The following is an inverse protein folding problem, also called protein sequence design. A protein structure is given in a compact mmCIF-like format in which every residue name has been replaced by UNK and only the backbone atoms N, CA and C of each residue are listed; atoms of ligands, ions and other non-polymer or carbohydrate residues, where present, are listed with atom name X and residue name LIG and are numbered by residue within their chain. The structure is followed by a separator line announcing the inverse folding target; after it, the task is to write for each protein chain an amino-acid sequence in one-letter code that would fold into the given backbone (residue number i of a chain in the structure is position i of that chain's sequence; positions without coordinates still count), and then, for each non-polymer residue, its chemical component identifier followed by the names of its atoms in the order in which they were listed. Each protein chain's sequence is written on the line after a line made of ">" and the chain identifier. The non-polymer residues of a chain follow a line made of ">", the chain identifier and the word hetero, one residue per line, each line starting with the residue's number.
data_IF_731517062793
#
_entry.id   IF_731517062793
#
_cell.length_a   1.000
_cell.length_b   1.000
_cell.length_c   1.000
_cell.angle_alpha   90.00
_cell.angle_beta   90.00
_cell.angle_gamma   90.00
#
_symmetry.space_group_name_H-M   'P 1'
#
loop_
_entity.id
_entity.type
_entity.pdbx_description
1 polymer ?
#
# COMPACT_ATOMS: atom_id res chain seq x y z
N UNK A 1 -8.98 0.59 18.89
CA UNK A 1 -9.94 1.80 17.87
C UNK A 1 -9.60 0.65 16.30
N UNK A 2 -10.64 0.92 15.11
CA UNK A 2 -10.55 0.23 14.26
C UNK A 2 -9.77 1.46 13.41
N UNK A 3 -8.96 1.34 12.64
CA UNK A 3 -8.80 2.28 11.99
C UNK A 3 -9.50 2.41 10.37
N UNK A 4 -10.36 3.72 10.07
CA UNK A 4 -10.82 3.62 8.78
C UNK A 4 -10.01 3.51 7.32
N UNK A 5 -10.80 3.24 6.33
CA UNK A 5 -10.27 3.12 5.77
C UNK A 5 -9.38 4.42 4.95
N UNK A 6 -9.60 5.16 5.28
CA UNK A 6 -8.83 6.89 5.22
C UNK A 6 -7.79 6.52 5.62
N UNK A 7 -7.61 6.52 7.09
CA UNK A 7 -6.59 6.66 7.47
C UNK A 7 -5.30 5.43 7.26
N UNK A 8 -6.20 4.35 6.93
CA UNK A 8 -5.28 3.13 6.39
C UNK A 8 -4.75 3.60 4.97
N UNK A 9 -5.40 4.03 3.91
CA UNK A 9 -4.88 4.86 2.75
C UNK A 9 -3.67 5.67 2.49
N UNK A 10 -4.20 6.93 3.59
CA UNK A 10 -3.33 8.07 3.98
C UNK A 10 -1.72 7.29 4.90
N UNK A 11 -2.08 6.33 5.27
CA UNK A 11 -0.79 5.65 6.13
C UNK A 11 0.13 5.09 5.42
N UNK A 12 -0.12 3.92 3.80
CA UNK A 12 -0.12 3.79 3.40
C UNK A 12 0.45 4.28 2.07
N UNK A 13 -0.08 5.64 1.48
CA UNK A 13 0.73 7.10 0.53
C UNK A 13 1.39 7.39 1.30
N UNK A 14 1.63 7.98 2.67
CA UNK A 14 2.57 8.70 3.39
C UNK A 14 4.25 7.99 3.43
N UNK A 15 3.89 6.06 4.18
CA UNK A 15 5.16 5.36 3.81
C UNK A 15 5.43 5.31 2.20
N UNK A 16 4.70 4.89 1.25
CA UNK A 16 5.08 4.56 -0.14
C UNK A 16 5.96 6.16 -0.60
N UNK A 17 5.29 7.31 -0.32
CA UNK A 17 6.09 8.36 -0.92
C UNK A 17 7.32 8.24 0.00
N UNK A 18 7.66 8.52 1.26
CA UNK A 18 8.30 8.39 1.77
C UNK A 18 9.92 7.29 1.51
N UNK A 19 9.26 5.78 1.15
CA UNK A 19 10.34 5.02 0.05
C UNK A 19 10.63 5.03 -1.31
N UNK A 20 9.60 6.18 -1.70
CA UNK A 20 9.81 6.13 -3.07
C UNK A 20 11.01 7.42 -3.40
N UNK A 21 11.34 8.43 -1.89
CA UNK A 21 11.97 9.49 -2.17
C UNK A 21 13.45 9.46 -1.73
N UNK A 22 13.46 8.14 -0.91
CA UNK A 22 14.54 7.89 -0.48
C UNK A 22 14.43 5.42 -0.07
N UNK A 23 14.65 4.96 -0.88
CA UNK A 23 14.52 3.66 -1.24
C UNK A 23 15.91 3.06 -0.20
N UNK A 24 14.82 2.47 1.06
CA UNK A 24 16.50 1.55 1.69
C UNK A 24 15.75 0.68 2.36
N UNK A 25 16.59 0.07 3.66
CA UNK A 25 15.85 -0.61 4.45
C UNK A 25 15.13 -0.79 5.14
N UNK A 26 15.10 0.86 5.76
CA UNK A 26 14.04 1.38 6.87
C UNK A 26 12.67 2.01 6.19
N UNK A 27 12.85 2.62 5.14
CA UNK A 27 11.77 3.13 4.68
C UNK A 27 10.63 2.01 3.81
N UNK A 28 11.59 0.64 3.52
CA UNK A 28 10.86 -0.61 3.15
C UNK A 28 10.01 -1.21 4.46
N UNK A 29 10.61 -1.14 4.84
CA UNK A 29 9.77 -2.12 6.34
C UNK A 29 8.83 -1.02 6.98
N UNK A 30 8.96 0.13 7.11
CA UNK A 30 7.73 0.79 7.24
C UNK A 30 6.68 0.99 6.29
N UNK A 31 7.18 0.78 4.83
CA UNK A 31 6.29 0.80 3.66
C UNK A 31 5.85 -0.60 3.62
N UNK A 32 6.43 -1.80 4.14
CA UNK A 32 5.24 -2.86 3.75
C UNK A 32 4.55 -3.64 4.80
N UNK A 33 4.81 -2.80 5.92
CA UNK A 33 3.92 -2.96 7.30
C UNK A 33 2.35 -2.03 6.95
N UNK A 34 2.52 -0.92 6.38
CA UNK A 34 1.81 -0.32 6.19
C UNK A 34 0.23 -0.96 4.61
N UNK A 35 1.40 -1.39 3.44
CA UNK A 35 0.89 -2.36 2.73
C UNK A 35 0.09 -3.86 3.19
N UNK A 36 1.22 -4.18 4.39
CA UNK A 36 0.21 -5.36 5.04
C UNK A 36 -1.11 -5.07 5.73
N UNK A 37 -1.17 -3.82 6.51
CA UNK A 37 -2.22 -3.60 7.15
C UNK A 37 -3.67 -3.14 6.44
N UNK A 38 -3.19 -2.36 5.67
CA UNK A 38 -4.02 -2.15 4.29
C UNK A 38 -4.87 -3.35 3.96
N UNK A 39 -3.97 -3.84 3.20
CA UNK A 39 -4.11 -5.38 2.57
C UNK A 39 -5.39 -6.42 3.74
N UNK A 40 -5.10 -6.31 4.82
CA UNK A 40 -5.76 -6.73 5.68
C UNK A 40 -7.19 -6.61 5.97
N UNK A 41 -7.51 -4.96 6.11
CA UNK A 41 -8.62 -4.01 5.33
C UNK A 41 -8.75 -4.58 4.13
N UNK A 42 -8.10 -4.83 3.37
CA UNK A 42 -9.06 -4.98 2.30
C UNK A 42 -9.56 -6.50 1.73
N UNK A 43 -8.76 -7.25 2.41
CA UNK A 43 -9.60 -8.54 2.44
C UNK A 43 -10.66 -8.85 3.34
N UNK A 44 -10.74 -7.85 4.37
CA UNK A 44 -11.66 -8.41 5.41
C UNK A 44 -12.57 -7.79 5.49
N UNK A 45 -12.79 -6.77 5.08
CA UNK A 45 -13.62 -5.43 5.20
C UNK A 45 -14.53 -5.25 3.84
N UNK A 46 -13.66 -5.11 2.25
CA UNK A 46 -13.78 -5.13 0.85
C UNK A 46 -14.13 -6.20 0.48
N UNK A 47 -13.60 -7.21 1.35
CA UNK A 47 -13.42 -8.68 0.61
C UNK A 47 -13.12 -8.61 -0.90
N UNK A 48 -12.33 -7.90 -1.25
CA UNK A 48 -11.73 -7.85 -2.76
C UNK A 48 -9.70 -8.65 -2.66
N UNK A 49 -10.57 -9.64 -3.44
CA UNK A 49 -9.20 -10.85 -3.34
C UNK A 49 -8.08 -10.28 -4.16
N UNK A 50 -8.83 -9.40 -5.65
CA UNK A 50 -7.61 -8.97 -6.69
C UNK A 50 -6.57 -7.71 -5.60
N UNK A 51 -7.52 -6.49 -4.77
CA UNK A 51 -6.22 -6.10 -4.52
C UNK A 51 -5.82 -6.40 -3.47
N UNK A 52 -6.00 -7.55 -2.83
CA UNK A 52 -5.56 -8.04 -1.66
C UNK A 52 -4.10 -9.18 -2.27
N UNK A 53 -4.39 -9.66 -3.56
CA UNK A 53 -3.40 -10.42 -4.66
C UNK A 53 -1.95 -9.22 -4.75
N UNK A 54 -2.52 -7.79 -4.77
CA UNK A 54 -1.54 -6.44 -5.70
C UNK A 54 -0.82 -6.68 -4.11
N UNK A 55 -1.28 -6.29 -3.10
CA UNK A 55 -0.63 -5.68 -2.04
C UNK A 55 0.21 -6.84 -1.19
N UNK A 56 -0.01 -8.38 -2.09
CA UNK A 56 0.76 -9.28 -1.22
C UNK A 56 2.26 -9.46 -2.22
N UNK A 57 2.08 -8.67 -3.38
CA UNK A 57 3.31 -8.77 -3.83
C UNK A 57 4.47 -7.63 -3.35
N UNK A 58 4.34 -6.56 -2.88
CA UNK A 58 4.94 -5.40 -2.36
C UNK A 58 6.09 -5.70 -0.95
N UNK A 59 6.50 -6.76 -0.20
CA UNK A 59 7.12 -7.48 0.30
C UNK A 59 8.59 -7.72 -0.60
N UNK A 60 8.25 -8.60 -1.48
CA UNK A 60 9.52 -8.99 -2.85
C UNK A 60 9.94 -7.71 -3.55
N UNK A 61 8.85 -6.98 -4.07
CA UNK A 61 8.81 -6.10 -4.86
C UNK A 61 9.71 -4.80 -3.73
N UNK A 62 9.82 -4.46 -2.68
CA UNK A 62 10.31 -3.49 -1.55
C UNK A 62 11.62 -4.56 -1.68
N UNK A 63 12.16 -5.31 -1.35
CA UNK A 63 13.75 -6.03 -1.38
C UNK A 63 14.02 -6.05 -2.07
N UNK A 64 13.27 -6.05 -3.40
CA UNK A 64 14.31 -6.20 -4.93
C UNK A 64 14.55 -4.27 -5.29
N UNK A 65 13.68 -3.48 -4.47
CA UNK A 65 13.95 -2.13 -4.93
C UNK A 65 13.50 -2.07 -6.09
N UNK A 66 12.61 -2.90 -6.84
CA UNK A 66 12.22 -2.28 -7.68
C UNK A 66 11.06 -1.34 -7.50
N UNK A 67 11.54 -0.07 -7.82
CA UNK A 67 10.42 1.33 -7.90
C UNK A 67 9.77 1.32 -8.45
N UNK A 68 9.94 0.58 -9.63
CA UNK A 68 9.00 1.10 -10.87
C UNK A 68 7.94 0.60 -11.30
N UNK A 69 7.75 -0.75 -10.48
CA UNK A 69 6.93 -1.60 -10.29
C UNK A 69 6.08 -1.14 -9.02
N UNK A 70 6.51 -0.77 -8.12
CA UNK A 70 6.38 -0.03 -7.18
C UNK A 70 4.87 0.80 -7.47
N UNK A 71 6.00 1.93 -7.99
CA UNK A 71 5.11 3.19 -8.17
C UNK A 71 3.55 3.14 -9.04
N UNK A 72 3.65 2.17 -9.88
CA UNK A 72 2.80 1.85 -10.83
C UNK A 72 1.66 1.10 -9.83
N UNK A 73 1.86 -0.02 -9.07
CA UNK A 73 0.63 -0.33 -7.80
C UNK A 73 0.25 0.45 -7.06
N UNK A 74 1.51 1.33 -6.90
CA UNK A 74 0.94 2.49 -5.61
C UNK A 74 -0.34 3.44 -6.31
N UNK A 75 -0.35 3.63 -7.38
CA UNK A 75 -1.05 4.65 -8.18
C UNK A 75 -2.35 3.86 -8.30
N UNK A 76 -2.50 2.51 -8.45
CA UNK A 76 -3.29 1.58 -9.07
C UNK A 76 -4.37 1.06 -7.67
N UNK A 77 -3.72 1.45 -6.73
CA UNK A 77 -4.31 1.05 -5.21
C UNK A 77 -4.94 2.21 -4.75
N UNK A 78 -4.36 3.62 -4.81
CA UNK A 78 -4.73 5.03 -4.30
C UNK A 78 -6.09 4.90 -5.09
N UNK A 79 -5.90 4.54 -6.47
CA UNK A 79 -6.62 5.08 -7.35
C UNK A 79 -8.53 4.31 -7.37
N UNK A 80 -7.74 3.04 -6.35
CA UNK A 80 -8.95 1.98 -6.29
C UNK A 80 -9.89 2.79 -5.58
N UNK A 81 -9.04 3.02 -3.90
CA UNK A 81 -9.44 2.97 -2.63
C UNK A 81 -9.81 4.63 -2.67
N UNK A 82 -9.52 5.50 -2.87
CA UNK A 82 -10.14 6.84 -3.21
C UNK A 82 -11.52 7.06 -3.05
N UNK A 83 -12.32 7.94 -2.68
CA UNK A 83 -13.59 7.87 -2.06
C UNK A 83 -14.24 8.73 -3.65
N UNK A 84 -14.91 8.23 -4.22
CA UNK A 84 -16.16 8.52 -5.42
C UNK A 84 -16.09 9.59 -4.89
N UNK A 85 -15.90 10.76 -5.67
CA UNK A 85 -16.29 12.04 -6.52
C UNK A 85 -17.97 11.73 -6.38
N UNK A 86 -18.74 12.16 -5.43
CA UNK A 86 -20.03 12.65 -5.59
C UNK A 86 -20.23 13.80 -6.28
#
# INVERSE_FOLDING_TARGET
>A
MIETKEQLLASFSGKAQAFLDNPGLVSGIDFDDAAVTLKRYVLSELHDQELGSKLAQFPKLIRQLDVSTLAALITEIEARLAPLAT
#
